data_IF_461250817256
#
_entry.id   IF_461250817256
#
_cell.length_a   1.000
_cell.length_b   1.000
_cell.length_c   1.000
_cell.angle_alpha   90.00
_cell.angle_beta   90.00
_cell.angle_gamma   90.00
#
_symmetry.space_group_name_H-M   'P 1'
#
loop_
_entity.id
_entity.type
_entity.pdbx_description
1 polymer ?
#
# COMPACT_ATOMS: atom_id res chain seq x y z
N UNK A 1 14.72 -1.49 21.75
CA UNK A 1 14.86 -1.82 20.00
C UNK A 1 13.47 -2.56 19.58
N UNK A 2 12.66 -1.68 19.00
CA UNK A 2 11.62 -1.76 18.14
C UNK A 2 11.69 -2.80 16.96
N UNK A 3 10.86 -4.21 17.30
CA UNK A 3 10.89 -5.15 15.87
C UNK A 3 10.52 -4.78 15.02
N UNK A 4 10.99 -4.74 13.70
CA UNK A 4 9.85 -4.59 12.02
C UNK A 4 8.75 -4.79 12.68
N UNK A 5 7.64 -4.43 12.54
CA UNK A 5 5.83 -4.97 12.26
C UNK A 5 5.74 -5.28 10.73
N UNK A 6 5.40 -6.14 10.44
CA UNK A 6 4.49 -6.67 9.48
C UNK A 6 3.13 -6.72 9.58
N UNK A 7 2.58 -5.67 8.42
CA UNK A 7 1.24 -5.16 8.58
C UNK A 7 0.82 -6.28 6.95
N UNK A 8 -0.37 -6.22 7.48
CA UNK A 8 -1.49 -7.29 6.21
C UNK A 8 -2.41 -6.31 5.54
N UNK A 9 -2.28 -5.37 4.46
CA UNK A 9 -3.16 -4.77 4.57
C UNK A 9 -3.96 -5.50 3.07
N UNK A 10 -5.13 -5.12 3.55
CA UNK A 10 -6.20 -6.31 2.69
C UNK A 10 -6.97 -4.49 2.20
N UNK A 11 -7.79 -4.69 0.52
CA UNK A 11 -8.66 -3.76 0.34
C UNK A 11 -9.22 -4.28 -0.81
N UNK A 12 -10.75 -3.98 -1.04
CA UNK A 12 -11.32 -4.49 -1.69
C UNK A 12 -10.92 -4.23 -3.57
N UNK A 13 -11.03 -5.43 -3.66
CA UNK A 13 -10.68 -5.60 -5.64
C UNK A 13 -11.98 -4.73 -6.00
N UNK A 14 -11.77 -4.19 -7.27
CA UNK A 14 -12.10 -3.41 -8.60
C UNK A 14 -12.38 -4.55 -9.15
N UNK A 15 -13.14 -5.16 -10.06
CA UNK A 15 -13.76 -5.99 -10.82
C UNK A 15 -12.62 -5.86 -12.50
N UNK A 16 -12.80 -4.02 -12.46
CA UNK A 16 -12.19 -3.38 -13.96
C UNK A 16 -10.90 -3.32 -13.37
N UNK A 17 -10.12 -3.55 -12.56
CA UNK A 17 -8.86 -2.82 -11.58
C UNK A 17 -7.65 -4.22 -12.86
N UNK A 18 -7.06 -4.21 -13.28
CA UNK A 18 -5.99 -4.73 -13.46
C UNK A 18 -4.34 -4.73 -12.92
N UNK A 19 -4.27 -4.05 -12.63
CA UNK A 19 -3.15 -3.91 -11.23
C UNK A 19 -3.61 -2.49 -10.09
N UNK A 20 -2.99 -3.06 -8.94
CA UNK A 20 -3.28 -1.95 -8.19
C UNK A 20 -1.21 -1.24 -8.12
N UNK A 21 -1.73 -0.01 -7.17
CA UNK A 21 -0.67 0.50 -6.52
C UNK A 21 -0.45 0.96 -5.77
N UNK A 22 -0.19 0.26 -4.14
CA UNK A 22 -0.05 0.50 -2.38
C UNK A 22 1.04 1.71 -2.24
N UNK A 23 0.79 2.48 -1.69
CA UNK A 23 1.63 3.54 -1.05
C UNK A 23 1.54 3.46 0.86
N UNK A 24 2.50 3.63 1.11
CA UNK A 24 2.24 3.77 2.95
C UNK A 24 3.25 4.37 3.05
N UNK A 25 3.00 5.56 3.68
CA UNK A 25 3.45 6.90 4.36
C UNK A 25 3.23 7.46 5.96
N UNK A 26 4.56 8.40 6.21
CA UNK A 26 4.14 8.64 7.86
C UNK A 26 3.68 10.16 7.93
N UNK A 27 3.02 10.46 6.80
CA UNK A 27 2.86 11.46 6.22
C UNK A 27 1.46 11.09 5.53
N UNK A 28 0.48 11.83 5.76
CA UNK A 28 -1.24 12.25 5.32
C UNK A 28 -0.90 12.54 3.89
N UNK A 29 0.57 13.56 3.22
CA UNK A 29 -0.04 14.06 2.35
C UNK A 29 1.41 13.32 1.53
N UNK A 30 1.67 11.98 2.00
CA UNK A 30 2.31 11.25 1.17
C UNK A 30 3.83 11.49 0.43
N UNK A 31 4.08 12.49 1.31
CA UNK A 31 5.84 13.17 0.66
C UNK A 31 6.80 12.33 1.19
N UNK A 32 6.80 11.46 1.72
CA UNK A 32 7.52 10.41 1.98
C UNK A 32 7.27 8.74 2.22
N UNK A 33 7.40 8.21 0.90
CA UNK A 33 6.56 6.71 1.25
C UNK A 33 7.90 5.85 1.84
N UNK A 34 7.39 5.49 2.67
CA UNK A 34 8.29 3.96 3.55
C UNK A 34 7.66 2.68 2.86
N UNK A 35 6.78 2.36 2.30
CA UNK A 35 6.30 1.68 1.16
C UNK A 35 5.74 2.51 -0.52
N UNK A 36 5.81 1.57 -1.13
CA UNK A 36 5.53 2.00 -2.43
C UNK A 36 5.82 0.97 -3.52
N UNK A 37 4.43 0.30 -3.73
CA UNK A 37 4.47 -1.17 -4.79
C UNK A 37 3.42 -0.84 -5.98
N UNK A 38 3.68 -0.65 -6.77
CA UNK A 38 2.50 -1.09 -8.54
C UNK A 38 2.95 -1.81 -8.87
N UNK A 39 1.90 -2.55 -9.81
CA UNK A 39 1.44 -4.00 -11.02
C UNK A 39 0.89 -4.21 -9.83
N UNK A 40 0.68 -4.65 -8.80
CA UNK A 40 0.31 -5.75 -7.77
C UNK A 40 -1.29 -6.09 -8.16
N UNK A 41 -1.75 -7.28 -8.68
CA UNK A 41 -2.46 -7.99 -8.86
C UNK A 41 -3.66 -8.63 -8.01
N UNK A 42 -2.83 -9.13 -6.82
CA UNK A 42 -3.85 -9.12 -5.31
C UNK A 42 -4.43 -8.36 -4.94
N UNK A 43 -5.36 -8.33 -4.36
CA UNK A 43 -5.97 -7.37 -3.04
C UNK A 43 -5.44 -6.74 -1.66
N UNK A 44 -4.32 -8.01 -1.62
CA UNK A 44 -4.18 -8.28 -0.56
C UNK A 44 -2.30 -7.99 -0.70
N UNK A 45 -1.00 -7.35 0.27
CA UNK A 45 0.05 -7.11 0.28
C UNK A 45 0.36 -6.90 1.96
N UNK A 46 1.30 -7.61 1.88
CA UNK A 46 2.25 -8.03 2.99
C UNK A 46 2.79 -6.31 3.23
N UNK A 47 3.02 -5.61 4.45
CA UNK A 47 4.26 -4.29 4.12
C UNK A 47 4.83 -4.83 5.62
N UNK A 48 6.25 -5.14 5.38
CA UNK A 48 7.28 -5.01 6.57
C UNK A 48 8.15 -3.99 6.59
N UNK A 49 8.84 -3.84 7.64
CA UNK A 49 9.56 -2.69 8.07
C UNK A 49 9.38 -2.05 8.27
N UNK A 50 7.84 -1.77 8.94
CA UNK A 50 7.13 -0.71 10.22
C UNK A 50 7.57 -0.43 11.54
N UNK A 51 7.98 0.98 11.86
CA UNK A 51 8.23 0.87 13.29
C UNK A 51 6.90 1.00 14.49
N UNK A 52 7.10 0.47 15.30
CA UNK A 52 6.25 0.55 16.83
C UNK A 52 6.16 1.43 16.80
N UNK A 53 4.79 1.58 17.36
CA UNK A 53 4.01 2.84 17.59
C UNK A 53 4.57 4.15 16.85
N UNK A 54 4.03 4.22 15.71
CA UNK A 54 4.23 5.01 14.28
C UNK A 54 2.82 5.07 13.53
N UNK A 55 2.38 6.00 13.37
CA UNK A 55 1.24 6.29 12.98
C UNK A 55 1.24 6.16 11.13
N UNK A 56 0.91 5.38 10.33
CA UNK A 56 0.95 5.26 8.70
C UNK A 56 0.09 5.16 8.42
N UNK A 57 -0.06 5.95 7.24
CA UNK A 57 -0.97 6.15 6.59
C UNK A 57 -0.95 5.24 4.99
N UNK A 58 -2.24 4.92 4.38
CA UNK A 58 -1.98 4.08 3.27
C UNK A 58 -2.91 4.57 2.48
N UNK A 59 -2.47 4.51 1.10
CA UNK A 59 -3.64 4.30 0.23
C UNK A 59 -3.09 3.52 -1.08
N UNK A 60 -4.49 3.06 -1.87
CA UNK A 60 -4.22 2.28 -2.85
C UNK A 60 -5.17 3.02 -4.15
N UNK A 61 -4.52 3.03 -5.22
CA UNK A 61 -4.59 3.39 -6.26
C UNK A 61 -5.08 1.97 -7.61
N UNK A 62 -6.49 1.69 -8.14
CA UNK A 62 -6.44 0.78 -9.19
C UNK A 62 -6.56 1.69 -10.48
N UNK A 63 -5.63 0.50 -11.29
CA UNK A 63 -5.60 0.87 -12.29
C UNK A 63 -5.80 -0.10 -13.17
N UNK A 64 -7.03 0.38 -14.44
CA UNK A 64 -6.52 -0.92 -15.59
C UNK A 64 -6.34 -0.37 -16.66
N UNK A 65 -6.02 -1.47 -17.28
CA UNK A 65 -4.91 -1.76 -18.79
C UNK A 65 -5.58 -1.02 -19.78
N UNK A 66 -7.30 -0.22 -19.74
CA UNK A 66 -8.01 0.20 -20.77
C UNK A 66 -7.70 1.15 -20.74
N UNK A 67 -6.61 2.42 -20.12
CA UNK A 67 -6.50 3.54 -19.91
C UNK A 67 -7.92 4.06 -19.57
N UNK A 68 -8.00 5.12 -19.26
CA UNK A 68 -9.04 6.18 -19.23
C UNK A 68 -9.85 6.33 -20.49
#
# INVERSE_FOLDING_TARGET
MGQPQNLTLSWNASAEATYYTLQVSEDENFSGLVFNESDLIDSVQLVSGLDLNTAYYWRVSATNTNGT
#
